data_IF_653987134704
#
_entry.id   IF_653987134704
#
_cell.length_a   1.000
_cell.length_b   1.000
_cell.length_c   1.000
_cell.angle_alpha   90.00
_cell.angle_beta   90.00
_cell.angle_gamma   90.00
#
_symmetry.space_group_name_H-M   'P 1'
#
loop_
_entity.id
_entity.type
_entity.pdbx_description
1 polymer ?
#
# COMPACT_ATOMS: atom_id res chain seq x y z
N UNK A 1 -26.93 59.37 -20.50
CA UNK A 1 -26.67 58.07 -20.79
C UNK A 1 -27.16 56.84 -19.58
N UNK A 2 -28.79 56.84 -19.45
CA UNK A 2 -29.22 56.20 -18.73
C UNK A 2 -29.55 54.57 -18.78
N UNK A 3 -28.66 53.65 -18.00
CA UNK A 3 -28.84 52.09 -18.18
C UNK A 3 -30.24 51.57 -17.25
N UNK A 4 -31.16 51.56 -17.79
CA UNK A 4 -32.15 50.78 -17.07
C UNK A 4 -31.71 49.01 -16.97
N UNK A 5 -31.56 48.73 -15.51
CA UNK A 5 -31.10 47.91 -15.35
C UNK A 5 -32.79 46.79 -15.65
N UNK A 6 -32.75 45.89 -16.64
CA UNK A 6 -34.12 45.15 -16.55
C UNK A 6 -33.55 43.90 -15.93
N UNK A 7 -34.40 44.15 -14.07
CA UNK A 7 -34.56 42.89 -13.41
C UNK A 7 -35.34 42.05 -14.48
N UNK A 8 -34.84 40.61 -14.19
CA UNK A 8 -35.73 40.03 -14.45
C UNK A 8 -36.61 39.61 -13.37
N UNK A 9 -38.37 39.57 -13.81
CA UNK A 9 -38.61 38.97 -12.41
C UNK A 9 -38.96 37.48 -12.81
N UNK A 10 -38.35 36.55 -12.12
CA UNK A 10 -39.04 35.46 -11.69
C UNK A 10 -40.01 35.12 -11.31
N UNK A 11 -40.93 35.16 -12.37
CA UNK A 11 -42.09 34.07 -12.63
C UNK A 11 -42.25 32.84 -11.81
N UNK A 12 -42.02 32.40 -10.29
CA UNK A 12 -42.50 31.42 -9.39
C UNK A 12 -43.77 30.63 -10.59
N UNK A 13 -43.44 29.87 -11.45
CA UNK A 13 -44.26 28.92 -12.17
C UNK A 13 -44.21 28.20 -11.45
N UNK A 14 -46.10 28.15 -11.21
CA UNK A 14 -47.16 27.24 -9.88
C UNK A 14 -46.75 26.01 -10.41
N UNK A 15 -46.13 25.05 -9.91
CA UNK A 15 -45.92 23.46 -10.68
C UNK A 15 -47.39 22.67 -10.92
N UNK A 16 -47.14 22.32 -12.05
CA UNK A 16 -48.27 21.80 -12.83
C UNK A 16 -48.58 20.44 -12.11
N UNK A 17 -49.94 19.87 -12.29
CA UNK A 17 -49.93 18.59 -11.97
C UNK A 17 -49.18 17.57 -12.89
N UNK A 18 -48.55 17.62 -14.50
CA UNK A 18 -47.88 17.26 -14.86
C UNK A 18 -46.55 17.79 -14.14
N UNK A 19 -45.92 18.38 -13.72
CA UNK A 19 -44.71 18.46 -13.38
C UNK A 19 -44.37 17.76 -11.98
N UNK A 20 -45.37 17.55 -10.93
CA UNK A 20 -45.38 16.69 -9.95
C UNK A 20 -45.17 15.13 -10.85
N UNK A 21 -46.09 14.36 -11.49
CA UNK A 21 -45.57 13.64 -12.19
C UNK A 21 -44.35 13.18 -13.01
N UNK A 22 -43.90 14.02 -13.12
CA UNK A 22 -42.33 14.15 -14.45
C UNK A 22 -41.67 13.85 -13.10
N UNK A 23 -41.59 14.65 -11.83
CA UNK A 23 -40.71 14.72 -10.62
C UNK A 23 -41.15 13.20 -9.87
N UNK A 24 -42.28 12.89 -9.32
CA UNK A 24 -42.46 11.92 -9.11
C UNK A 24 -42.37 10.25 -9.57
N UNK A 25 -42.48 10.36 -10.84
CA UNK A 25 -41.62 8.97 -11.78
C UNK A 25 -40.00 9.23 -11.77
N UNK A 26 -39.52 10.42 -12.15
CA UNK A 26 -38.35 10.34 -12.28
C UNK A 26 -37.32 9.94 -11.31
N UNK A 27 -38.02 10.25 -9.62
CA UNK A 27 -37.83 10.08 -8.31
C UNK A 27 -37.58 8.40 -8.08
N UNK A 28 -39.04 7.89 -8.45
CA UNK A 28 -39.34 6.10 -8.68
C UNK A 28 -38.24 5.20 -9.42
N UNK A 29 -37.63 5.73 -10.65
CA UNK A 29 -36.99 5.61 -11.94
C UNK A 29 -35.60 5.41 -11.09
N UNK A 30 -35.35 6.46 -10.44
CA UNK A 30 -33.75 6.74 -9.86
C UNK A 30 -33.79 5.71 -8.79
N UNK A 31 -34.79 5.66 -7.74
CA UNK A 31 -34.58 4.93 -6.23
C UNK A 31 -34.09 3.36 -7.38
N UNK A 32 -35.41 3.18 -8.51
CA UNK A 32 -35.06 1.82 -8.68
C UNK A 32 -33.92 0.97 -9.70
N UNK A 33 -33.69 2.02 -10.55
CA UNK A 33 -32.42 1.90 -11.07
C UNK A 33 -31.09 1.59 -9.91
N UNK A 34 -30.86 2.60 -9.00
CA UNK A 34 -30.28 2.49 -7.89
C UNK A 34 -30.39 1.20 -7.20
N UNK A 35 -31.48 0.87 -7.01
CA UNK A 35 -31.61 -0.32 -6.28
C UNK A 35 -31.36 -1.39 -7.09
N UNK A 36 -31.38 -1.59 -8.45
CA UNK A 36 -30.96 -2.47 -9.53
C UNK A 36 -29.13 -2.53 -9.29
N UNK A 37 -28.84 -1.68 -9.67
CA UNK A 37 -27.15 -1.33 -10.09
C UNK A 37 -26.63 -1.65 -8.74
N UNK A 38 -26.72 -1.54 -7.13
CA UNK A 38 -25.86 -1.60 -6.70
C UNK A 38 -25.81 -3.11 -6.20
N UNK A 39 -26.49 -4.27 -6.15
CA UNK A 39 -25.88 -5.57 -6.05
C UNK A 39 -25.10 -5.76 -6.93
N UNK A 40 -24.82 -4.96 -8.14
CA UNK A 40 -23.82 -5.18 -9.25
C UNK A 40 -22.49 -4.73 -9.00
N UNK A 41 -22.75 -3.18 -8.04
CA UNK A 41 -21.60 -2.81 -7.35
C UNK A 41 -20.73 -3.59 -6.59
N UNK A 42 -21.78 -4.04 -5.71
CA UNK A 42 -21.41 -4.76 -4.56
C UNK A 42 -21.01 -5.70 -4.82
N UNK A 43 -21.12 -6.93 -5.57
CA UNK A 43 -20.79 -7.99 -6.05
C UNK A 43 -19.40 -7.92 -6.38
N UNK A 44 -18.82 -6.85 -6.20
CA UNK A 44 -17.02 -6.71 -6.87
C UNK A 44 -16.50 -6.22 -5.57
N UNK A 45 -17.15 -6.26 -4.58
CA UNK A 45 -16.36 -6.65 -3.33
C UNK A 45 -15.30 -7.60 -2.79
N UNK A 46 -14.48 -8.10 -1.95
CA UNK A 46 -13.91 -9.50 -2.26
C UNK A 46 -15.09 -10.24 -1.55
N UNK A 47 -15.05 -11.20 -1.38
CA UNK A 47 -15.79 -12.35 -0.94
C UNK A 47 -15.70 -12.64 0.45
N UNK A 48 -16.37 -13.20 1.60
CA UNK A 48 -15.94 -13.50 2.80
C UNK A 48 -14.57 -14.43 3.00
N UNK A 49 -14.85 -15.34 1.82
CA UNK A 49 -13.70 -16.10 1.58
C UNK A 49 -11.90 -15.53 1.55
N UNK A 50 -11.72 -13.98 0.58
CA UNK A 50 -10.76 -13.87 0.09
C UNK A 50 -10.39 -13.29 1.81
N UNK A 51 -12.09 -12.34 1.95
CA UNK A 51 -11.40 -11.60 3.53
C UNK A 51 -10.50 -12.15 4.95
N UNK A 52 -10.81 -13.78 4.49
CA UNK A 52 -10.85 -14.94 5.65
C UNK A 52 -9.40 -14.96 5.74
N UNK A 53 -9.10 -15.11 4.16
CA UNK A 53 -7.43 -15.51 3.57
C UNK A 53 -6.37 -14.63 3.67
N UNK A 54 -7.32 -12.71 4.04
CA UNK A 54 -6.78 -11.50 4.24
C UNK A 54 -5.78 -11.62 4.89
N UNK A 55 -5.44 -12.47 5.78
CA UNK A 55 -3.84 -12.42 7.29
C UNK A 55 -3.66 -13.88 7.50
N UNK A 56 -2.40 -14.01 7.37
CA UNK A 56 -1.90 -15.26 7.78
C UNK A 56 -1.06 -15.17 8.97
N UNK A 57 -0.48 -16.00 9.66
CA UNK A 57 0.49 -15.77 11.25
C UNK A 57 1.42 -17.26 10.61
N UNK A 58 3.21 -16.35 10.73
CA UNK A 58 4.27 -17.33 10.25
C UNK A 58 5.17 -17.37 11.24
N UNK A 59 5.15 -18.55 11.23
CA UNK A 59 6.39 -18.64 12.63
C UNK A 59 7.65 -18.45 11.98
N UNK A 60 8.18 -17.27 13.16
CA UNK A 60 9.54 -16.90 12.85
C UNK A 60 10.86 -17.25 13.32
N UNK A 61 10.16 -18.50 14.45
CA UNK A 61 11.42 -18.64 15.71
C UNK A 61 12.79 -19.40 15.04
N UNK A 62 12.77 -20.04 13.85
CA UNK A 62 13.75 -20.47 13.31
C UNK A 62 14.57 -20.16 12.40
N UNK A 63 14.14 -18.82 12.58
CA UNK A 63 14.66 -17.44 11.26
C UNK A 63 16.08 -17.09 11.96
N UNK A 64 17.05 -17.58 11.67
CA UNK A 64 18.79 -17.26 12.41
C UNK A 64 19.03 -15.34 11.67
N UNK A 65 19.65 -14.89 12.24
CA UNK A 65 20.35 -13.17 12.06
C UNK A 65 20.99 -13.96 10.80
N UNK A 66 20.56 -12.20 10.34
CA UNK A 66 21.22 -12.65 8.73
C UNK A 66 20.66 -13.60 7.72
N UNK A 67 19.57 -14.25 7.88
CA UNK A 67 18.81 -14.90 7.22
C UNK A 67 17.41 -14.16 6.52
N UNK A 68 16.46 -14.94 5.21
CA UNK A 68 15.47 -14.39 5.14
C UNK A 68 14.31 -15.73 4.93
N UNK A 69 13.35 -15.65 4.94
CA UNK A 69 12.12 -16.24 5.46
C UNK A 69 11.28 -15.63 4.14
N UNK A 70 10.67 -16.49 3.39
CA UNK A 70 9.76 -15.72 1.62
C UNK A 70 8.78 -16.56 2.36
N UNK A 71 7.44 -15.81 2.28
CA UNK A 71 6.21 -16.33 2.36
C UNK A 71 5.42 -16.11 1.11
N UNK A 72 4.33 -16.54 1.04
CA UNK A 72 2.91 -16.03 0.12
C UNK A 72 1.89 -15.55 0.90
N UNK A 73 1.75 -14.00 0.57
CA UNK A 73 0.69 -13.44 1.03
C UNK A 73 -0.34 -12.73 0.17
N UNK A 74 -1.46 -12.93 -0.09
CA UNK A 74 -1.93 -12.25 -0.80
C UNK A 74 -1.85 -12.37 -2.41
N UNK A 75 -0.75 -13.41 -2.69
CA UNK A 75 -0.44 -14.03 -4.26
C UNK A 75 0.74 -13.39 -4.37
N UNK A 76 1.35 -12.54 -3.60
CA UNK A 76 2.78 -12.03 -3.43
C UNK A 76 3.60 -12.50 -2.95
N UNK A 77 4.72 -12.58 -3.03
CA UNK A 77 6.27 -12.70 -2.33
C UNK A 77 6.64 -11.77 -0.67
N UNK A 78 5.91 -12.07 0.09
CA UNK A 78 6.56 -11.39 1.16
C UNK A 78 8.19 -11.69 1.95
N UNK A 79 8.72 -10.60 1.67
CA UNK A 79 9.98 -11.25 2.73
C UNK A 79 10.61 -10.88 4.12
N UNK A 80 10.88 -11.73 4.70
CA UNK A 80 10.73 -11.44 6.29
C UNK A 80 12.04 -11.60 6.52
N UNK A 81 13.21 -10.56 7.39
CA UNK A 81 14.66 -10.64 7.15
C UNK A 81 14.29 -10.57 8.78
N UNK A 82 15.34 -11.66 8.96
CA UNK A 82 15.95 -11.17 11.11
C UNK A 82 17.32 -10.58 10.27
N UNK A 83 17.49 -9.07 10.23
CA UNK A 83 18.55 -8.53 9.96
C UNK A 83 20.03 -8.63 10.90
N UNK A 84 21.49 -8.82 10.77
CA UNK A 84 22.55 -8.33 11.76
C UNK A 84 22.60 -6.75 11.74
N UNK A 85 23.25 -6.93 13.59
CA UNK A 85 23.76 -5.57 13.59
C UNK A 85 24.39 -4.74 12.51
N UNK A 86 25.19 -5.25 11.58
CA UNK A 86 25.69 -4.74 10.62
C UNK A 86 25.21 -4.26 9.33
N UNK A 87 24.03 -4.88 9.36
CA UNK A 87 23.00 -4.63 8.33
C UNK A 87 22.02 -2.94 8.82
N UNK A 88 21.95 -3.42 9.86
CA UNK A 88 20.98 -2.49 10.94
C UNK A 88 21.56 -1.33 10.73
N UNK A 89 23.20 -1.22 10.98
CA UNK A 89 24.02 0.24 11.04
C UNK A 89 24.11 0.70 9.66
N UNK A 90 24.65 -0.24 8.64
CA UNK A 90 24.57 0.42 7.31
C UNK A 90 22.83 1.15 6.67
N UNK A 91 21.88 0.46 7.61
CA UNK A 91 20.61 0.82 6.81
C UNK A 91 20.32 3.09 7.69
N UNK A 92 20.70 2.91 8.99
CA UNK A 92 21.18 3.67 9.84
C UNK A 92 21.57 4.78 9.45
N UNK A 93 22.58 4.82 8.54
CA UNK A 93 23.99 5.51 8.03
C UNK A 93 23.73 6.61 6.94
N UNK A 94 22.57 5.43 6.32
CA UNK A 94 22.02 6.10 4.95
C UNK A 94 21.44 7.84 5.21
N UNK A 95 22.15 8.47 4.37
CA UNK A 95 21.81 9.70 4.31
C UNK A 95 20.48 10.07 3.37
N UNK A 96 19.35 10.21 4.45
CA UNK A 96 17.87 10.20 3.64
C UNK A 96 17.53 11.27 2.29
N UNK A 97 18.44 12.40 2.80
CA UNK A 97 18.36 13.45 1.06
C UNK A 97 19.18 12.48 0.31
N UNK A 98 19.41 11.60 -0.19
CA UNK A 98 20.34 10.79 -1.00
C UNK A 98 19.32 9.88 -2.13
N UNK A 99 18.54 9.65 -0.99
CA UNK A 99 17.48 8.44 -1.55
C UNK A 99 16.25 9.00 -2.36
N UNK A 100 16.51 8.07 -3.55
CA UNK A 100 15.25 8.25 -4.28
C UNK A 100 13.64 8.21 -4.23
N UNK A 101 13.54 7.44 -3.29
CA UNK A 101 12.09 7.74 -2.45
C UNK A 101 12.76 7.82 -0.67
N UNK A 102 12.44 8.87 -0.40
CA UNK A 102 12.03 9.60 0.75
C UNK A 102 11.10 9.05 1.74
N UNK A 103 9.68 8.18 1.37
CA UNK A 103 8.78 7.55 1.46
C UNK A 103 8.93 6.23 2.37
N UNK A 104 8.76 6.22 3.74
CA UNK A 104 8.85 4.77 4.52
C UNK A 104 7.93 3.61 4.06
N UNK A 105 7.05 3.71 3.08
CA UNK A 105 5.46 3.05 2.41
C UNK A 105 5.68 2.05 3.28
N UNK A 106 5.09 2.13 4.07
CA UNK A 106 5.02 1.35 5.50
C UNK A 106 3.17 1.86 5.60
N UNK A 107 2.46 0.40 5.83
CA UNK A 107 1.14 0.55 5.96
C UNK A 107 0.90 0.16 7.28
N UNK A 108 1.90 0.35 7.95
CA UNK A 108 1.60 0.53 9.63
C UNK A 108 1.67 1.61 9.79
N UNK A 109 2.19 2.70 9.88
CA UNK A 109 2.63 4.02 10.15
C UNK A 109 1.97 4.92 8.87
N UNK A 110 1.59 6.38 8.96
CA UNK A 110 0.74 6.84 8.16
C UNK A 110 2.26 7.90 7.82
N UNK A 111 2.37 8.26 6.50
CA UNK A 111 2.86 9.58 5.90
C UNK A 111 4.87 9.64 7.11
N UNK A 112 5.63 8.41 7.01
CA UNK A 112 6.54 8.74 7.28
C UNK A 112 7.74 8.46 6.03
N UNK A 113 8.98 9.05 6.86
CA UNK A 113 10.06 9.26 6.44
C UNK A 113 10.56 7.74 5.79
N UNK A 114 11.55 7.65 5.32
CA UNK A 114 12.21 6.34 4.72
C UNK A 114 13.36 5.85 5.61
N UNK A 115 13.39 6.66 6.74
CA UNK A 115 14.41 6.45 7.95
C UNK A 115 14.29 4.97 8.06
N UNK A 116 14.70 4.20 8.68
CA UNK A 116 15.03 2.65 9.30
C UNK A 116 14.48 2.07 10.08
N UNK A 117 14.35 3.24 10.95
CA UNK A 117 13.03 2.66 12.42
C UNK A 117 11.75 2.82 11.72
N UNK A 118 11.60 3.53 10.56
CA UNK A 118 9.93 3.72 9.91
C UNK A 118 9.90 2.59 9.26
N UNK A 119 10.81 1.57 9.11
CA UNK A 119 10.75 0.87 7.86
C UNK A 119 11.09 -0.81 8.54
N UNK A 120 11.47 -1.05 10.16
CA UNK A 120 11.31 -2.09 10.47
C UNK A 120 10.23 -2.26 11.67
N UNK A 121 9.95 -3.64 11.59
CA UNK A 121 8.92 -4.36 12.57
C UNK A 121 9.10 -4.32 14.08
N UNK A 122 10.53 -3.80 14.16
CA UNK A 122 10.63 -3.77 16.28
C UNK A 122 11.43 -2.89 16.07
N UNK A 123 11.42 -1.81 17.44
CA UNK A 123 12.54 -0.78 17.77
C UNK A 123 13.75 -1.14 17.66
N UNK A 124 14.58 -2.31 17.71
CA UNK A 124 15.45 -2.71 17.71
C UNK A 124 16.05 -2.64 16.08
N UNK A 125 15.03 -2.63 15.43
CA UNK A 125 15.39 -2.60 13.67
C UNK A 125 15.95 -4.14 13.37
N UNK A 126 15.49 -4.99 13.83
CA UNK A 126 16.45 -6.90 13.90
C UNK A 126 15.46 -7.42 12.66
N UNK A 127 13.39 -7.06 12.76
CA UNK A 127 12.89 -7.52 11.78
C UNK A 127 12.39 -6.78 10.71
N UNK A 128 12.84 -7.13 9.46
CA UNK A 128 12.50 -6.03 8.58
C UNK A 128 11.37 -7.37 7.82
N UNK A 129 10.25 -6.55 7.39
CA UNK A 129 8.97 -7.39 6.68
C UNK A 129 8.69 -6.46 5.76
N UNK A 130 8.35 -7.11 4.25
CA UNK A 130 8.60 -6.32 3.31
C UNK A 130 7.58 -7.00 1.56
N UNK A 131 7.40 -6.20 1.12
CA UNK A 131 6.66 -6.94 -0.14
C UNK A 131 7.76 -7.21 -1.12
N UNK A 132 8.69 -8.85 -1.32
CA UNK A 132 8.94 -9.02 -2.39
C UNK A 132 8.78 -9.06 -3.87
N UNK A 133 8.26 -7.79 -3.98
CA UNK A 133 7.92 -7.24 -5.34
C UNK A 133 8.33 -6.06 -5.79
N UNK A 134 9.28 -5.83 -6.77
CA UNK A 134 10.35 -4.88 -7.22
C UNK A 134 9.28 -4.02 -8.23
N UNK A 135 9.05 -2.64 -7.77
CA UNK A 135 8.45 -1.70 -7.71
C UNK A 135 8.57 -0.39 -8.68
N UNK A 136 9.18 -1.34 -9.93
CA UNK A 136 9.37 -0.97 -11.36
C UNK A 136 8.22 -1.65 -12.51
N UNK A 137 8.10 -3.07 -12.37
CA UNK A 137 7.37 -4.22 -13.25
C UNK A 137 7.13 -5.13 -12.19
N UNK A 138 7.40 -5.06 -11.53
CA UNK A 138 6.57 -6.56 -10.32
C UNK A 138 7.65 -7.93 -10.50
N UNK A 139 8.69 -7.74 -10.54
CA UNK A 139 9.66 -8.71 -10.15
C UNK A 139 10.41 -9.09 -9.03
N UNK A 140 10.23 -10.26 -8.73
CA UNK A 140 10.81 -10.85 -7.36
C UNK A 140 12.43 -10.43 -7.55
N UNK A 141 12.91 -9.53 -6.62
CA UNK A 141 14.39 -9.30 -6.30
C UNK A 141 14.82 -10.46 -5.72
N UNK A 142 16.61 -10.64 -6.00
CA UNK A 142 17.12 -11.63 -4.91
C UNK A 142 17.57 -10.71 -4.04
N UNK A 143 17.80 -11.92 -2.85
CA UNK A 143 18.00 -11.05 -1.51
C UNK A 143 19.12 -11.51 -1.41
N UNK A 144 19.35 -11.95 -0.08
CA UNK A 144 20.82 -12.33 0.77
C UNK A 144 21.81 -11.64 0.46
N UNK A 145 21.66 -9.86 0.51
CA UNK A 145 23.32 -9.04 0.42
C UNK A 145 22.84 -9.01 -0.94
N UNK A 146 22.08 -9.02 -2.21
CA UNK A 146 22.34 -8.86 -3.51
C UNK A 146 22.37 -7.18 -3.79
N UNK A 147 23.14 -6.98 -5.10
CA UNK A 147 23.52 -6.31 -5.56
C UNK A 147 24.72 -5.06 -4.71
N UNK A 148 24.49 -4.08 -5.54
CA UNK A 148 25.31 -2.68 -5.14
C UNK A 148 25.29 -2.03 -3.60
N UNK A 149 24.48 -2.81 -3.13
CA UNK A 149 23.90 -1.65 -1.24
C UNK A 149 23.63 -2.74 -0.10
N UNK A 150 23.97 -4.47 -0.59
CA UNK A 150 23.69 -5.89 0.23
C UNK A 150 22.42 -5.87 0.63
N UNK A 151 21.65 -5.26 0.10
CA UNK A 151 20.28 -6.04 0.46
C UNK A 151 19.69 -6.28 -1.12
N UNK A 152 18.57 -6.40 -1.89
CA UNK A 152 18.46 -7.03 -2.61
C UNK A 152 18.40 -6.41 -3.96
N UNK A 153 18.63 -7.04 -4.93
CA UNK A 153 18.73 -7.18 -6.36
C UNK A 153 17.54 -7.67 -7.47
N UNK A 154 16.98 -6.55 -8.22
CA UNK A 154 16.28 -6.89 -9.59
C UNK A 154 16.94 -7.25 -10.64
N UNK A 155 17.24 -8.32 -11.09
CA UNK A 155 18.11 -8.30 -11.92
C UNK A 155 17.45 -8.18 -13.53
N UNK A 156 16.00 -7.93 -13.75
CA UNK A 156 15.08 -7.58 -14.52
C UNK A 156 15.58 -6.52 -15.51
N UNK A 157 16.31 -5.49 -14.55
CA UNK A 157 16.24 -3.86 -15.16
C UNK A 157 17.53 -3.43 -13.94
N UNK A 158 18.05 -4.27 -13.03
CA UNK A 158 19.15 -3.66 -12.43
C UNK A 158 18.44 -2.35 -11.31
N UNK A 159 17.54 -2.25 -10.20
CA UNK A 159 16.99 -1.95 -9.72
C UNK A 159 17.76 -2.25 -8.46
N UNK A 160 18.73 -1.51 -7.63
CA UNK A 160 19.46 -1.98 -5.99
C UNK A 160 18.35 -1.68 -5.04
N UNK A 161 18.39 -2.40 -4.38
CA UNK A 161 18.07 -2.03 -3.01
C UNK A 161 19.01 -2.15 -1.46
N UNK A 162 18.89 -1.37 -0.27
CA UNK A 162 19.85 -1.14 0.59
C UNK A 162 19.32 -2.09 1.84
N UNK A 163 19.81 -3.03 2.71
CA UNK A 163 19.56 -3.52 4.03
C UNK A 163 17.92 -3.22 4.86
N UNK A 164 17.59 -1.54 3.87
CA UNK A 164 16.01 -1.49 4.69
C UNK A 164 15.16 -1.54 3.43
N UNK A 165 15.41 -2.38 2.16
CA UNK A 165 14.40 -2.30 1.32
C UNK A 165 14.43 -1.04 0.16
N UNK A 166 14.77 0.22 0.68
CA UNK A 166 15.05 1.10 -0.22
C UNK A 166 15.67 0.93 -1.25
N UNK A 167 15.10 1.80 -2.54
CA UNK A 167 15.88 1.68 -3.62
C UNK A 167 16.61 2.82 -4.05
N UNK A 168 17.89 2.40 -4.00
CA UNK A 168 19.47 3.22 -4.05
C UNK A 168 19.50 2.91 -5.78
N UNK A 169 19.32 2.58 -6.32
CA UNK A 169 19.36 2.76 -8.13
C UNK A 169 18.90 1.81 -9.04
N UNK A 170 18.50 2.22 -10.20
CA UNK A 170 18.02 1.87 -10.86
C UNK A 170 16.75 2.04 -11.88
N UNK A 171 15.86 1.43 -12.32
CA UNK A 171 14.55 2.35 -13.02
C UNK A 171 12.96 2.08 -11.96
N UNK A 172 13.74 1.29 -11.14
CA UNK A 172 12.17 1.08 -9.95
C UNK A 172 11.78 2.92 -8.99
N UNK A 173 10.85 2.96 -9.12
CA UNK A 173 10.53 4.42 -8.64
C UNK A 173 10.35 4.39 -7.24
N UNK A 174 10.51 3.65 -6.70
CA UNK A 174 10.08 3.36 -4.81
C UNK A 174 10.30 2.30 -4.19
N UNK A 175 10.51 2.71 -2.85
CA UNK A 175 10.67 1.73 -2.02
C UNK A 175 10.00 0.25 -1.85
N UNK A 176 10.76 -0.63 -1.46
CA UNK A 176 9.88 -2.04 -1.25
C UNK A 176 9.01 -1.57 -0.35
N UNK A 177 7.38 -1.81 -0.48
CA UNK A 177 6.32 -1.76 0.03
C UNK A 177 6.43 -2.54 1.68
N UNK A 178 6.50 -2.18 3.25
CA UNK A 178 5.87 -2.70 4.01
C UNK A 178 4.83 -2.83 4.52
N UNK A 179 4.04 -4.22 4.40
CA UNK A 179 2.70 -4.43 4.83
C UNK A 179 2.19 -3.90 6.05
N UNK A 180 1.49 -4.24 6.52
CA UNK A 180 0.53 -4.34 7.46
C UNK A 180 1.35 -5.66 8.09
N UNK A 181 2.01 -5.71 9.62
CA UNK A 181 2.54 -6.53 9.96
C UNK A 181 2.88 -6.09 11.60
N UNK A 182 2.35 -7.04 12.28
CA UNK A 182 2.66 -7.37 13.93
C UNK A 182 3.07 -8.64 14.86
N UNK A 183 4.11 -8.36 15.51
CA UNK A 183 4.11 -9.60 16.44
C UNK A 183 2.88 -9.93 17.16
N UNK A 184 2.31 -10.84 17.14
CA UNK A 184 1.04 -11.33 18.19
C UNK A 184 1.87 -12.23 19.32
N UNK A 185 3.00 -12.78 19.08
CA UNK A 185 3.94 -13.19 20.25
C UNK A 185 4.92 -12.78 20.09
N UNK A 186 6.51 -13.68 21.32
CA UNK A 186 8.07 -13.85 20.49
C UNK A 186 8.46 -13.98 19.36
N UNK A 187 7.29 -14.84 18.82
CA UNK A 187 8.04 -15.80 17.44
C UNK A 187 7.01 -16.25 16.17
N UNK A 188 5.87 -15.18 16.46
CA UNK A 188 5.11 -14.97 15.02
C UNK A 188 4.69 -13.82 15.00
N UNK A 189 4.77 -13.64 13.44
CA UNK A 189 4.37 -12.38 13.13
C UNK A 189 2.83 -12.80 12.20
N UNK A 190 2.18 -11.69 12.53
CA UNK A 190 0.94 -11.67 11.90
C UNK A 190 0.76 -10.56 10.43
N UNK A 191 0.86 -11.04 9.49
CA UNK A 191 0.42 -9.86 7.97
C UNK A 191 -1.14 -9.74 7.97
N UNK A 192 -1.59 -8.73 7.80
CA UNK A 192 -2.91 -8.07 7.30
C UNK A 192 -3.88 -8.10 8.22
#
# INVERSE_FOLDING_TARGET
MYWSFIVAKNEEEEGTRRDFLFYATGGVAAVGTGAAVWPLINQMNPSADVKALSSIRVDVSDVEPGTQLTVKWLGKPVFIRRRTETEISAAKDVNLDELLDNSARNDNIAEASADDQNRSLDEGGEWLVMMGVCTHLGCVPLGDGAGEFNGWFCPCHGSHYDTSGRIRKGPAPENLAVPQAVFVDDSTIKLG
#
